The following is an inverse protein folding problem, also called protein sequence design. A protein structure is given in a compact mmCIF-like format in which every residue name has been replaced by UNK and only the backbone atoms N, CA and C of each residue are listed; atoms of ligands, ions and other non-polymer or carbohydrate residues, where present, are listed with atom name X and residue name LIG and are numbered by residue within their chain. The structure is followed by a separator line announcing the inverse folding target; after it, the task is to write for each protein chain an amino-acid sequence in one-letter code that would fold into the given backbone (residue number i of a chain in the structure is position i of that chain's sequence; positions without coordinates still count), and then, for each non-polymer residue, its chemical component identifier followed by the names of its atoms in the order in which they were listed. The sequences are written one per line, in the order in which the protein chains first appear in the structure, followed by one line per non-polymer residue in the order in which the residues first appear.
data_IF_847844333235
#
_entry.id   IF_847844333235
#
_cell.length_a   1.000
_cell.length_b   1.000
_cell.length_c   1.000
_cell.angle_alpha   90.00
_cell.angle_beta   90.00
_cell.angle_gamma   90.00
#
_symmetry.space_group_name_H-M   'P 1'
#
loop_
_entity.id
_entity.type
_entity.pdbx_description
1 polymer ?
#
# COMPACT_ATOMS: atom_id res chain seq x y z
N UNK A 1 12.86 10.59 -23.34
CA UNK A 1 12.69 9.68 -23.17
C UNK A 1 14.19 9.09 -22.90
N UNK A 2 14.23 7.43 -22.03
CA UNK A 2 14.89 6.79 -21.58
C UNK A 2 15.53 5.44 -22.41
N UNK A 3 16.57 5.40 -22.14
CA UNK A 3 17.33 4.25 -23.26
C UNK A 3 16.68 2.50 -22.84
N UNK A 4 15.61 2.13 -23.63
CA UNK A 4 15.45 0.80 -23.51
C UNK A 4 16.05 -0.25 -23.36
N UNK A 5 17.37 -0.47 -24.59
CA UNK A 5 18.87 -0.60 -24.49
C UNK A 5 19.72 -0.64 -24.20
N UNK A 6 21.23 -1.10 -23.60
CA UNK A 6 22.56 -0.59 -23.56
C UNK A 6 22.76 0.51 -25.04
N UNK A 7 23.21 1.46 -24.67
CA UNK A 7 23.41 2.39 -26.76
C UNK A 7 24.81 2.70 -25.90
N UNK A 8 25.83 2.69 -26.74
CA UNK A 8 27.08 3.59 -26.86
C UNK A 8 26.76 4.73 -27.72
N UNK A 9 26.40 5.93 -26.67
CA UNK A 9 27.16 7.28 -27.40
C UNK A 9 28.17 7.64 -27.17
N UNK A 10 28.96 8.16 -28.46
CA UNK A 10 29.78 9.33 -28.40
C UNK A 10 29.83 10.82 -28.24
N UNK A 11 30.34 11.38 -27.09
CA UNK A 11 30.35 12.23 -26.56
C UNK A 11 31.98 13.18 -26.61
N UNK A 12 32.10 14.13 -27.35
CA UNK A 12 33.86 14.48 -27.88
C UNK A 12 34.38 13.47 -28.25
N UNK A 13 34.52 11.99 -28.89
CA UNK A 13 35.33 11.64 -29.65
C UNK A 13 35.23 10.20 -28.66
N UNK A 14 35.01 10.57 -26.86
CA UNK A 14 35.21 9.43 -26.39
C UNK A 14 33.80 8.64 -26.59
N UNK A 15 33.91 6.99 -26.43
CA UNK A 15 32.55 6.28 -25.93
C UNK A 15 32.22 6.23 -24.67
N UNK A 16 30.97 6.40 -24.44
CA UNK A 16 30.09 6.17 -22.95
C UNK A 16 28.88 5.18 -23.29
N UNK A 17 28.93 4.16 -22.77
CA UNK A 17 28.04 3.25 -22.03
C UNK A 17 26.91 3.89 -21.37
N UNK A 18 25.93 3.56 -22.18
CA UNK A 18 24.51 4.26 -21.38
C UNK A 18 23.95 2.91 -21.08
N UNK A 19 23.59 2.87 -19.94
CA UNK A 19 22.63 1.34 -19.90
C UNK A 19 21.59 1.69 -20.00
N UNK A 20 20.90 0.63 -20.20
CA UNK A 20 18.78 0.77 -19.84
C UNK A 20 18.45 1.50 -18.92
N UNK A 21 17.83 1.97 -18.72
CA UNK A 21 16.97 2.86 -17.79
C UNK A 21 17.63 4.72 -17.46
N UNK A 22 19.15 4.64 -18.35
CA UNK A 22 19.70 5.75 -18.04
C UNK A 22 19.69 6.54 -19.50
N UNK A 23 19.90 7.94 -18.98
CA UNK A 23 19.64 8.98 -20.35
C UNK A 23 20.79 10.34 -19.91
N UNK A 24 20.93 10.68 -20.51
CA UNK A 24 22.09 12.01 -20.66
C UNK A 24 21.38 13.18 -21.55
N UNK A 25 20.91 14.11 -20.62
CA UNK A 25 20.03 15.09 -20.98
C UNK A 25 20.41 16.55 -20.29
N UNK A 26 20.32 17.34 -20.96
CA UNK A 26 20.46 18.98 -20.26
C UNK A 26 18.49 19.41 -19.84
N UNK A 27 18.99 20.37 -19.09
CA UNK A 27 17.58 21.14 -18.38
C UNK A 27 16.87 21.71 -19.43
N UNK A 28 17.16 22.08 -20.34
CA UNK A 28 16.54 23.19 -21.29
C UNK A 28 15.80 21.41 -22.29
N UNK A 29 16.62 20.76 -22.82
CA UNK A 29 15.72 19.88 -23.64
C UNK A 29 14.74 18.86 -22.79
N UNK A 30 15.04 18.64 -21.24
CA UNK A 30 13.59 18.68 -20.76
C UNK A 30 12.67 19.18 -20.19
N UNK A 31 13.12 20.92 -20.44
CA UNK A 31 11.70 21.92 -20.77
C UNK A 31 11.31 22.22 -22.06
N UNK A 32 12.03 21.16 -23.05
CA UNK A 32 11.22 21.78 -24.65
C UNK A 32 10.58 20.73 -25.18
N UNK A 33 10.64 19.24 -24.04
CA UNK A 33 10.08 18.34 -24.30
C UNK A 33 8.94 18.42 -23.53
N UNK A 34 8.32 19.10 -22.50
CA UNK A 34 7.32 19.26 -21.72
C UNK A 34 6.64 20.40 -22.37
N UNK A 35 5.27 20.75 -21.80
CA UNK A 35 4.47 21.93 -22.20
C UNK A 35 4.97 22.78 -22.52
N UNK A 36 4.27 24.12 -23.23
CA UNK A 36 5.18 25.08 -24.11
C UNK A 36 5.72 26.28 -22.52
N UNK A 37 4.67 26.16 -21.45
CA UNK A 37 5.00 26.54 -20.16
C UNK A 37 5.48 26.89 -19.39
N UNK A 38 6.48 25.27 -19.07
CA UNK A 38 7.21 24.46 -18.09
C UNK A 38 8.54 25.21 -18.16
N UNK A 39 9.06 25.69 -17.19
CA UNK A 39 10.09 26.90 -17.05
C UNK A 39 11.43 25.91 -16.64
N UNK A 40 12.55 26.11 -17.14
CA UNK A 40 13.68 25.00 -16.72
C UNK A 40 14.03 25.18 -15.10
N UNK A 41 13.10 26.36 -14.37
CA UNK A 41 13.30 25.92 -12.42
C UNK A 41 12.15 24.89 -12.60
N UNK A 42 10.69 24.97 -13.08
CA UNK A 42 10.32 24.01 -12.73
C UNK A 42 10.94 22.87 -12.85
N UNK A 43 11.37 22.18 -13.81
CA UNK A 43 12.50 20.86 -14.47
C UNK A 43 13.18 20.74 -12.98
N UNK A 44 14.09 21.85 -12.91
CA UNK A 44 14.46 21.61 -11.96
C UNK A 44 14.53 21.16 -10.23
N UNK A 45 13.45 21.40 -10.30
CA UNK A 45 12.52 21.02 -9.24
C UNK A 45 11.62 20.17 -8.66
N UNK A 46 11.27 20.04 -10.14
CA UNK A 46 10.85 18.09 -10.17
C UNK A 46 12.08 17.28 -10.17
N UNK A 47 12.96 17.49 -10.44
CA UNK A 47 14.59 16.53 -10.51
C UNK A 47 14.81 16.53 -9.12
N UNK A 48 14.77 17.31 -8.38
CA UNK A 48 14.81 16.71 -7.12
C UNK A 48 14.07 16.65 -5.99
N UNK A 49 12.89 16.86 -6.69
CA UNK A 49 11.48 16.15 -5.91
C UNK A 49 11.74 14.59 -6.26
N UNK A 50 11.68 14.18 -6.85
CA UNK A 50 11.93 12.76 -7.75
C UNK A 50 13.18 11.56 -7.29
N UNK A 51 14.46 12.93 -7.17
CA UNK A 51 15.49 12.17 -6.09
C UNK A 51 15.23 11.82 -4.62
N UNK A 52 14.67 12.83 -4.15
CA UNK A 52 14.01 12.94 -2.89
C UNK A 52 13.32 11.62 -2.71
N UNK A 53 12.15 11.10 -3.60
CA UNK A 53 11.68 10.22 -3.32
C UNK A 53 11.82 9.24 -4.07
N UNK A 54 13.27 9.45 -4.33
CA UNK A 54 14.24 7.72 -4.97
C UNK A 54 13.51 6.98 -5.72
N UNK A 55 13.20 7.87 -7.00
CA UNK A 55 12.04 7.75 -8.28
C UNK A 55 13.29 7.69 -9.43
N UNK A 56 14.64 8.78 -9.07
CA UNK A 56 15.81 8.45 -10.11
C UNK A 56 17.07 8.72 -8.96
N UNK A 57 17.94 8.24 -9.80
CA UNK A 57 19.30 9.45 -9.14
C UNK A 57 19.76 10.12 -10.38
N UNK A 58 20.25 11.50 -10.42
CA UNK A 58 21.12 12.62 -11.14
C UNK A 58 22.59 12.74 -10.70
N UNK A 59 23.21 12.53 -11.97
CA UNK A 59 24.56 13.19 -11.39
C UNK A 59 24.73 14.19 -12.79
N UNK A 60 24.81 15.50 -12.20
CA UNK A 60 24.94 16.84 -12.96
C UNK A 60 26.38 17.04 -13.02
N UNK A 61 26.88 16.90 -14.86
CA UNK A 61 28.51 17.99 -14.66
C UNK A 61 27.86 19.18 -14.95
N UNK A 62 28.82 19.83 -15.80
CA UNK A 62 29.31 21.59 -16.22
C UNK A 62 28.61 21.52 -17.67
N UNK A 63 27.62 20.15 -18.12
CA UNK A 63 27.21 20.94 -19.14
C UNK A 63 26.29 19.83 -19.62
N UNK A 64 26.13 18.83 -19.10
CA UNK A 64 24.95 17.45 -18.96
C UNK A 64 24.71 17.00 -17.50
N UNK A 65 23.79 15.96 -17.01
CA UNK A 65 23.42 15.40 -16.55
C UNK A 65 22.90 13.73 -16.70
N UNK A 66 23.54 13.07 -16.21
CA UNK A 66 23.13 11.75 -15.88
C UNK A 66 22.41 11.47 -15.16
N UNK A 67 21.05 10.98 -15.66
CA UNK A 67 19.61 10.63 -15.16
C UNK A 67 19.54 9.27 -15.06
N UNK A 68 19.44 8.13 -14.08
CA UNK A 68 18.93 6.71 -14.52
C UNK A 68 17.74 7.13 -13.44
N UNK A 69 17.02 6.01 -13.77
CA UNK A 69 15.40 5.83 -13.35
C UNK A 69 16.18 4.45 -12.20
N UNK A 70 15.77 5.11 -11.31
CA UNK A 70 15.74 3.63 -10.47
C UNK A 70 14.28 3.03 -10.68
N UNK A 71 14.72 1.50 -10.07
CA UNK A 71 13.69 0.75 -10.76
C UNK A 71 13.12 0.60 -12.07
N UNK A 72 13.93 0.61 -12.90
CA UNK A 72 13.29 1.03 -14.89
C UNK A 72 13.25 -0.17 -15.28
N UNK A 73 13.32 -1.71 -14.49
CA UNK A 73 12.79 -2.97 -15.32
C UNK A 73 11.66 -3.34 -15.02
N UNK A 74 11.06 -3.09 -13.29
CA UNK A 74 10.10 -3.07 -12.61
C UNK A 74 8.45 -2.14 -13.52
N UNK A 75 9.13 -1.06 -13.92
CA UNK A 75 8.28 -0.20 -15.12
C UNK A 75 8.14 -0.96 -16.40
N UNK A 76 9.15 -1.54 -16.84
CA UNK A 76 8.81 -2.48 -18.25
C UNK A 76 8.02 -3.96 -18.29
N UNK A 77 7.85 -4.41 -16.90
CA UNK A 77 7.47 -5.34 -17.09
C UNK A 77 5.85 -5.46 -17.56
N UNK A 78 5.36 -6.18 -18.52
CA UNK A 78 4.19 -6.13 -19.09
C UNK A 78 3.16 -6.54 -18.42
N UNK A 79 2.22 -5.62 -17.80
CA UNK A 79 0.63 -5.47 -17.87
C UNK A 79 -0.19 -4.93 -19.05
N UNK A 80 -0.15 -5.63 -19.98
CA UNK A 80 -1.19 -5.21 -20.80
C UNK A 80 -1.64 -3.70 -21.62
N UNK A 81 -1.42 -3.60 -22.33
CA UNK A 81 -2.04 -2.48 -23.52
C UNK A 81 -3.83 -3.01 -22.95
N UNK A 82 -4.54 -1.65 -22.57
CA UNK A 82 -5.86 -1.35 -22.81
C UNK A 82 -5.74 0.06 -23.49
N UNK A 83 -6.36 -0.30 -24.39
CA UNK A 83 -7.33 0.30 -25.68
C UNK A 83 -7.78 2.09 -25.15
N UNK A 84 -7.12 3.05 -26.39
CA UNK A 84 -7.44 4.45 -26.20
C UNK A 84 -9.37 4.00 -26.34
N UNK A 85 -10.11 4.55 -25.86
CA UNK A 85 -11.46 5.09 -25.24
C UNK A 85 -11.26 6.59 -25.23
N UNK A 86 -11.83 7.33 -25.86
CA UNK A 86 -11.42 9.08 -25.78
C UNK A 86 -12.67 9.07 -24.66
N UNK A 87 -11.83 9.58 -23.00
CA UNK A 87 -13.13 10.13 -22.21
C UNK A 87 -13.50 11.53 -22.43
N UNK A 88 -14.51 12.08 -22.58
CA UNK A 88 -15.19 13.36 -22.23
C UNK A 88 -14.31 14.50 -21.13
N UNK A 89 -14.61 15.56 -21.69
CA UNK A 89 -12.91 16.42 -21.73
C UNK A 89 -13.04 17.35 -20.13
N UNK A 90 -14.67 16.45 -18.83
CA UNK A 90 -14.48 17.13 -17.66
C UNK A 90 -14.71 16.38 -16.94
N UNK A 91 -13.59 15.07 -16.40
CA UNK A 91 -13.25 14.69 -15.37
C UNK A 91 -12.30 15.01 -15.01
N UNK A 92 -12.38 15.89 -13.64
CA UNK A 92 -11.16 16.45 -12.90
C UNK A 92 -10.14 14.82 -12.30
N UNK A 93 -9.10 15.07 -13.10
CA UNK A 93 -7.84 13.86 -12.47
C UNK A 93 -7.53 13.91 -11.00
N UNK A 94 -8.65 12.96 -10.20
CA UNK A 94 -8.18 12.37 -8.57
C UNK A 94 -8.06 11.18 -8.63
N UNK A 95 -6.73 10.73 -8.43
CA UNK A 95 -6.44 9.41 -7.17
C UNK A 95 -5.74 8.61 -8.15
N UNK A 96 -5.10 8.49 -7.94
CA UNK A 96 -3.34 7.64 -7.76
C UNK A 96 -3.85 6.15 -7.85
N UNK A 97 -3.65 5.69 -9.16
CA UNK A 97 -3.85 4.36 -9.49
C UNK A 97 -3.03 3.14 -8.39
N UNK A 98 -2.14 3.60 -7.79
CA UNK A 98 -1.41 2.82 -6.98
C UNK A 98 -1.92 2.93 -5.29
N UNK A 99 -2.95 3.87 -4.50
CA UNK A 99 -3.55 4.12 -3.61
C UNK A 99 -4.96 2.39 -3.95
N UNK A 100 -5.49 2.82 -5.25
CA UNK A 100 -6.47 1.68 -5.03
C UNK A 100 -5.99 0.49 -5.43
N UNK A 101 -4.26 0.23 -5.69
CA UNK A 101 -3.94 -1.53 -5.48
C UNK A 101 -4.07 -1.69 -4.17
N UNK A 102 -2.88 -0.87 -3.18
CA UNK A 102 -2.63 -0.94 -1.87
C UNK A 102 -4.10 -1.37 -1.50
N UNK A 103 -4.90 -0.67 -1.41
CA UNK A 103 -6.37 -1.01 -0.72
C UNK A 103 -7.06 -2.02 -1.23
N UNK A 104 -7.20 -2.39 -2.18
CA UNK A 104 -7.43 -4.05 -2.66
C UNK A 104 -6.85 -5.05 -2.14
N UNK A 105 -5.33 -4.63 -2.37
CA UNK A 105 -4.95 -6.43 -1.69
C UNK A 105 -5.40 -5.87 0.04
N UNK A 106 -5.36 -4.90 0.65
CA UNK A 106 -5.67 -4.88 2.50
C UNK A 106 -7.07 -5.36 2.11
N UNK A 107 -8.48 -5.06 1.57
CA UNK A 107 -9.47 -6.19 1.30
C UNK A 107 -9.28 -7.75 1.41
N UNK A 108 -8.13 -7.85 0.39
CA UNK A 108 -8.16 -9.31 -0.22
C UNK A 108 -7.52 -9.94 1.51
N UNK A 109 -6.30 -9.37 2.14
CA UNK A 109 -6.10 -9.78 3.34
C UNK A 109 -6.95 -10.03 4.31
N UNK A 110 -7.68 -8.89 4.43
CA UNK A 110 -8.42 -9.04 5.76
C UNK A 110 -9.48 -9.92 5.70
N UNK A 111 -9.76 -10.15 4.42
CA UNK A 111 -11.25 -11.06 4.21
C UNK A 111 -10.43 -13.14 4.22
N UNK A 112 -9.41 -12.58 3.53
CA UNK A 112 -8.45 -14.20 3.61
C UNK A 112 -8.42 -14.46 4.81
N UNK A 113 -7.94 -13.40 5.81
CA UNK A 113 -7.72 -13.78 7.55
C UNK A 113 -9.34 -15.08 7.61
N UNK A 114 -10.02 -14.01 7.66
CA UNK A 114 -11.86 -14.33 8.58
C UNK A 114 -11.89 -15.42 7.75
N UNK A 115 -12.03 -15.73 6.63
CA UNK A 115 -12.06 -17.08 5.65
C UNK A 115 -11.59 -18.29 6.30
N UNK A 116 -10.52 -17.81 6.27
CA UNK A 116 -9.11 -19.02 6.78
C UNK A 116 -9.40 -19.15 8.49
N UNK A 117 -10.26 -18.41 9.00
CA UNK A 117 -10.52 -18.84 10.48
C UNK A 117 -12.14 -19.38 10.75
N UNK A 118 -12.86 -19.62 10.01
CA UNK A 118 -14.21 -19.16 9.99
C UNK A 118 -14.80 -20.57 9.07
N UNK A 119 -14.07 -20.74 8.38
CA UNK A 119 -14.47 -22.13 7.12
C UNK A 119 -15.62 -21.62 6.11
N UNK A 120 -14.96 -20.33 5.97
CA UNK A 120 -16.36 -19.41 5.41
C UNK A 120 -16.21 -18.75 4.14
N UNK A 121 -16.67 -18.40 3.40
CA UNK A 121 -15.72 -17.93 1.62
C UNK A 121 -16.23 -16.31 1.38
N UNK A 122 -16.38 -15.34 1.87
CA UNK A 122 -16.32 -14.56 1.75
C UNK A 122 -15.47 -13.51 1.01
N UNK A 123 -16.60 -12.99 -0.21
CA UNK A 123 -15.32 -12.15 -1.20
C UNK A 123 -15.42 -10.90 -1.00
N UNK A 124 -13.93 -10.66 -1.08
CA UNK A 124 -13.62 -8.96 -0.90
C UNK A 124 -13.83 -8.36 -2.14
N UNK A 125 -14.10 -8.95 -3.34
CA UNK A 125 -14.96 -7.91 -4.69
C UNK A 125 -16.22 -7.53 -4.46
N UNK A 126 -16.86 -7.84 -2.96
CA UNK A 126 -18.22 -7.39 -2.86
C UNK A 126 -18.55 -6.04 -2.35
N UNK A 127 -19.22 -5.37 -3.23
CA UNK A 127 -19.38 -4.01 -2.94
C UNK A 127 -19.44 -3.64 -1.15
N UNK A 128 -20.94 -4.55 -0.80
CA UNK A 128 -20.72 -4.16 0.89
C UNK A 128 -19.29 -4.50 1.72
N UNK A 129 -18.91 -5.65 1.41
CA UNK A 129 -17.82 -5.94 1.96
C UNK A 129 -16.88 -4.90 1.76
N UNK A 130 -16.48 -4.26 0.95
CA UNK A 130 -15.57 -3.23 0.66
C UNK A 130 -16.10 -1.93 1.65
N UNK A 131 -16.88 -1.80 1.38
CA UNK A 131 -17.48 -0.77 1.93
C UNK A 131 -17.44 -0.42 3.80
N UNK A 132 -17.70 -2.23 4.06
CA UNK A 132 -17.10 -2.01 5.44
C UNK A 132 -15.76 -1.93 6.35
N UNK A 133 -14.93 -2.42 5.24
CA UNK A 133 -13.54 -2.04 5.68
C UNK A 133 -13.43 -0.70 5.04
N UNK A 134 -13.38 0.19 4.00
CA UNK A 134 -13.30 1.45 3.70
C UNK A 134 -13.38 2.43 4.57
N UNK A 135 -14.93 1.83 4.85
CA UNK A 135 -14.87 3.08 6.47
C UNK A 135 -14.09 3.21 6.87
N UNK A 136 -13.87 2.12 7.58
CA UNK A 136 -13.14 1.83 8.61
C UNK A 136 -11.51 2.19 8.64
N UNK A 137 -10.81 2.20 6.89
CA UNK A 137 -9.72 2.76 6.47
C UNK A 137 -9.97 4.34 6.72
N UNK A 138 -10.79 4.45 6.28
CA UNK A 138 -11.01 5.90 6.07
C UNK A 138 -11.36 6.75 7.59
N UNK A 139 -11.71 6.02 8.54
CA UNK A 139 -11.82 6.18 10.23
C UNK A 139 -10.79 6.47 11.05
N UNK A 140 -9.60 5.71 10.22
CA UNK A 140 -8.08 5.64 10.73
C UNK A 140 -7.61 4.76 11.16
N UNK A 141 -8.90 3.60 11.15
CA UNK A 141 -7.92 2.16 11.72
C UNK A 141 -7.09 1.64 10.71
N UNK A 142 -6.08 1.05 11.07
CA UNK A 142 -4.75 -0.28 9.83
C UNK A 142 -5.48 -1.51 10.11
N UNK A 143 -4.56 -1.97 8.83
CA UNK A 143 -4.82 -3.64 8.76
C UNK A 143 -4.63 -4.25 9.85
N UNK A 144 -4.12 -4.22 10.88
CA UNK A 144 -3.85 -4.49 11.84
C UNK A 144 -4.88 -4.46 12.99
N UNK A 145 -5.54 -3.41 13.24
CA UNK A 145 -6.84 -3.46 13.94
C UNK A 145 -7.98 -4.47 13.49
N UNK A 146 -8.15 -4.41 12.26
CA UNK A 146 -9.21 -5.96 11.06
C UNK A 146 -8.84 -6.76 12.03
N UNK A 147 -7.05 -7.29 12.20
CA UNK A 147 -7.06 -8.97 12.12
C UNK A 147 -6.97 -9.37 13.77
N UNK A 148 -7.16 -7.66 14.41
CA UNK A 148 -7.26 -8.14 16.11
C UNK A 148 -8.60 -8.42 16.72
N UNK A 149 -9.62 -7.74 15.83
CA UNK A 149 -11.03 -7.85 16.10
C UNK A 149 -11.34 -8.91 15.50
N UNK A 150 -10.88 -9.69 14.15
CA UNK A 150 -10.57 -11.36 14.22
C UNK A 150 -10.72 -12.23 14.86
N UNK A 151 -9.54 -11.86 15.34
CA UNK A 151 -9.04 -12.78 16.42
C UNK A 151 -9.96 -12.98 17.46
N UNK A 152 -9.97 -11.78 18.35
CA UNK A 152 -11.05 -11.60 19.28
C UNK A 152 -12.27 -12.16 19.01
N UNK A 153 -12.85 -11.83 18.37
CA UNK A 153 -14.43 -12.51 17.53
C UNK A 153 -14.26 -13.86 17.38
N UNK A 154 -13.48 -14.51 17.14
CA UNK A 154 -13.03 -15.85 16.25
C UNK A 154 -13.01 -16.90 17.34
N UNK A 155 -12.21 -16.14 18.92
CA UNK A 155 -12.20 -17.09 19.88
C UNK A 155 -12.95 -17.09 20.88
N UNK A 156 -13.83 -15.83 20.77
CA UNK A 156 -15.20 -15.44 21.55
C UNK A 156 -16.48 -16.22 20.85
N UNK A 157 -16.76 -16.75 19.73
CA UNK A 157 -17.62 -16.92 18.63
C UNK A 157 -17.73 -18.58 17.94
N UNK A 158 -16.66 -18.26 17.69
CA UNK A 158 -16.49 -19.47 16.66
C UNK A 158 -17.26 -21.15 17.38
N UNK A 159 -16.58 -21.61 19.04
CA UNK A 159 -17.30 -22.79 19.03
C UNK A 159 -18.71 -22.28 19.97
N UNK A 160 -19.51 -21.19 19.33
CA UNK A 160 -20.85 -20.95 20.46
C UNK A 160 -21.82 -20.59 19.15
N UNK A 161 -23.07 -20.50 19.96
CA UNK A 161 -24.28 -20.34 18.37
C UNK A 161 -23.53 -18.95 17.42
N UNK A 162 -23.22 -17.92 18.36
CA UNK A 162 -22.67 -16.89 17.77
C UNK A 162 -21.59 -16.49 16.84
N UNK A 163 -20.96 -18.19 16.13
CA UNK A 163 -20.53 -17.87 15.16
C UNK A 163 -21.03 -17.56 13.52
N UNK A 164 -22.32 -18.08 13.45
CA UNK A 164 -22.93 -17.23 12.47
C UNK A 164 -23.09 -15.93 12.49
N UNK A 165 -23.03 -15.09 13.08
CA UNK A 165 -22.22 -13.63 12.84
C UNK A 165 -21.20 -13.34 13.10
N UNK A 166 -19.74 -14.34 12.78
CA UNK A 166 -18.71 -13.63 12.11
C UNK A 166 -19.06 -13.48 10.72
N UNK A 167 -18.95 -12.45 10.58
CA UNK A 167 -18.90 -12.23 8.64
C UNK A 167 -19.03 -10.59 8.87
N UNK A 168 -18.29 -10.11 7.59
CA UNK A 168 -17.68 -8.69 7.16
C UNK A 168 -18.81 -7.78 7.98
N UNK A 169 -20.12 -7.66 7.65
CA UNK A 169 -20.99 -6.48 8.13
C UNK A 169 -20.73 -7.09 9.58
N UNK A 170 -21.14 -7.64 10.40
CA UNK A 170 -21.45 -7.83 11.75
C UNK A 170 -19.79 -7.66 12.46
N UNK A 171 -18.53 -7.76 11.90
CA UNK A 171 -17.56 -7.54 13.12
C UNK A 171 -17.15 -6.28 12.37
N UNK A 172 -17.19 -5.44 11.70
CA UNK A 172 -16.40 -4.11 10.40
C UNK A 172 -17.09 -3.32 10.89
N UNK A 173 -18.89 -3.97 11.75
CA UNK A 173 -19.83 -2.66 11.93
C UNK A 173 -19.61 -1.46 12.61
N UNK A 174 -21.04 -0.63 13.27
CA UNK A 174 -20.76 0.39 14.05
C UNK A 174 -19.90 0.01 15.16
N UNK A 175 -19.97 -1.23 15.53
CA UNK A 175 -19.11 -1.23 16.89
C UNK A 175 -17.67 -2.31 16.93
N UNK A 176 -17.20 -1.71 15.72
CA UNK A 176 -15.60 -2.41 15.51
C UNK A 176 -14.53 -1.69 16.91
N UNK A 177 -14.72 -0.41 16.82
CA UNK A 177 -13.67 -0.32 18.13
C UNK A 177 -14.19 -0.52 19.41
N UNK A 178 -15.25 -0.94 19.59
CA UNK A 178 -15.65 -1.53 20.55
C UNK A 178 -15.18 -2.90 20.85
N UNK A 179 -15.03 -3.49 20.11
CA UNK A 179 -14.53 -4.84 19.62
C UNK A 179 -13.03 -5.36 19.94
N UNK A 180 -12.42 -3.77 19.03
CA UNK A 180 -11.38 -3.38 19.23
C UNK A 180 -10.22 -3.21 20.65
N UNK A 181 -10.84 -3.01 20.92
CA UNK A 181 -10.91 -2.99 22.63
C UNK A 181 -11.32 -4.02 23.76
N UNK A 182 -11.92 -4.70 23.26
CA UNK A 182 -12.59 -6.04 24.30
C UNK A 182 -11.43 -7.00 24.50
N UNK A 183 -10.21 -6.56 25.26
CA UNK A 183 -9.33 -7.32 25.32
C UNK A 183 -8.25 -6.99 26.31
N UNK A 184 -8.04 -5.87 26.79
CA UNK A 184 -7.29 -4.84 27.77
C UNK A 184 -8.07 -5.45 29.19
N UNK A 185 -9.29 -5.69 29.76
CA UNK A 185 -9.96 -5.66 30.64
C UNK A 185 -9.56 -7.07 31.54
N UNK A 186 -9.33 -8.33 30.96
CA UNK A 186 -8.92 -9.51 31.16
C UNK A 186 -8.07 -9.89 32.00
N UNK A 187 -6.68 -8.95 31.63
CA UNK A 187 -5.22 -9.19 31.68
C UNK A 187 -4.84 -8.62 33.01
N UNK A 188 -5.87 -7.69 33.36
CA UNK A 188 -5.61 -6.90 34.37
C UNK A 188 -6.51 -7.61 35.93
N UNK A 189 -7.69 -8.21 35.36
CA UNK A 189 -8.21 -8.72 36.46
C UNK A 189 -7.49 -10.47 36.79
N UNK A 190 -7.11 -11.02 35.79
CA UNK A 190 -6.40 -12.31 36.44
C UNK A 190 -5.19 -12.45 36.87
N UNK A 191 -4.41 -10.96 36.35
CA UNK A 191 -3.14 -10.74 37.80
C UNK A 191 -3.46 -10.27 39.22
N UNK A 192 -5.34 -10.30 39.41
CA UNK A 192 -5.47 -10.09 40.79
C UNK A 192 -5.98 -11.29 41.53
N UNK A 193 -6.47 -12.47 40.92
CA UNK A 193 -6.64 -13.74 41.31
C UNK A 193 -5.48 -14.24 41.76
N UNK A 194 -4.41 -13.95 41.42
CA UNK A 194 -3.46 -14.95 41.79
C UNK A 194 -3.04 -14.62 43.79
N UNK A 195 -3.47 -15.00 44.44
CA UNK A 195 -3.09 -15.54 46.00
C UNK A 195 -4.07 -16.11 46.88
N UNK A 196 -4.14 -17.48 46.59
CA UNK A 196 -4.70 -18.25 48.16
C UNK A 196 -5.23 -19.83 47.63
N UNK A 197 -4.27 -20.62 47.14
CA UNK A 197 -3.81 -22.16 47.73
C UNK A 197 -3.35 -22.15 49.09
N UNK A 198 -4.15 -22.60 50.20
CA UNK A 198 -3.42 -22.54 51.12
C UNK A 198 -3.86 -24.07 51.16
N UNK A 199 -2.56 -24.27 51.17
CA UNK A 199 -2.15 -25.91 51.36
C UNK A 199 -2.30 -26.93 53.05
N UNK A 200 -2.98 -26.64 53.26
CA UNK A 200 -2.80 -27.51 54.58
C UNK A 200 -2.46 -28.66 54.46
N UNK A 201 -1.47 -28.68 55.49
CA UNK A 201 -0.46 -29.87 55.70
C UNK A 201 -1.11 -30.14 56.96
N UNK A 202 -1.86 -31.36 57.58
CA UNK A 202 -1.77 -31.93 58.86
C UNK A 202 -2.69 -33.04 58.03
N UNK A 203 -2.13 -34.62 59.06
CA UNK A 203 -1.31 -34.79 59.44
C UNK A 203 -1.95 -35.30 60.86
N UNK A 204 -2.02 -36.95 60.74
CA UNK A 204 -2.51 -37.75 61.55
C UNK A 204 -2.50 -39.24 60.77
#
# INVERSE_FOLDING_TARGET
MVNHKSNKWIFKGEEHEVKAGQVVTSLESIANMCAKDVSVQNVRTALLKFEKHGFLTNKSTNKNRLITIVNWELYQSEEEKQQTKQQAPNKQLTTNKNVKNEKNEIYSRVITRLNGLTSKNFKYTTKKTISYIDSRLKEGFSEQDFYKVIGIKVEEWLNTDMAKYLRPETLFGAKFESYLNQSLNNIDEEKSKGKVLDFKIGGE
#
